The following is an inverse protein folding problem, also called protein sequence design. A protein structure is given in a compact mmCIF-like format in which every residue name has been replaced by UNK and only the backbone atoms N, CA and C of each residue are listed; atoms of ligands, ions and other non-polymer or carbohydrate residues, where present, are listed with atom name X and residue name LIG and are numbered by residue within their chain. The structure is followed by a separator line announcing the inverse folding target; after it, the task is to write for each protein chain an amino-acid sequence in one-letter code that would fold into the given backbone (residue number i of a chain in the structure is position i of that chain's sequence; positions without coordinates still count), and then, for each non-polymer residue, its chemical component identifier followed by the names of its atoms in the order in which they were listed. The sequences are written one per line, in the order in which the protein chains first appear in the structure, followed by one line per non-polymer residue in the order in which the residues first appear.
data_IF_728175457039
#
_entry.id   IF_728175457039
#
_cell.length_a   1.000
_cell.length_b   1.000
_cell.length_c   1.000
_cell.angle_alpha   90.00
_cell.angle_beta   90.00
_cell.angle_gamma   90.00
#
_symmetry.space_group_name_H-M   'P 1'
#
loop_
_entity.id
_entity.type
_entity.pdbx_description
1 polymer ?
#
# COMPACT_ATOMS: atom_id res chain seq x y z
N UNK A 1 3.00 27.28 2.30
CA UNK A 1 4.18 26.91 3.36
C UNK A 1 5.29 26.07 2.53
N UNK A 2 6.01 26.04 2.69
CA UNK A 2 7.41 25.50 1.45
C UNK A 2 7.57 24.30 1.27
N UNK A 3 7.18 24.10 0.22
CA UNK A 3 7.21 22.88 -0.01
C UNK A 3 8.39 21.64 0.21
N UNK A 4 9.00 21.49 0.96
CA UNK A 4 9.92 20.57 1.41
C UNK A 4 10.06 19.59 0.80
N UNK A 5 11.04 18.98 -0.54
CA UNK A 5 11.18 18.74 -1.40
C UNK A 5 12.39 17.52 -0.50
N UNK A 6 12.38 16.64 -0.33
CA UNK A 6 13.15 15.87 0.16
C UNK A 6 13.89 14.26 -0.86
N UNK A 7 15.44 14.89 -1.05
CA UNK A 7 15.88 13.82 -2.01
C UNK A 7 15.46 12.43 -2.40
N UNK A 8 16.20 12.31 -1.01
CA UNK A 8 16.54 10.53 -0.53
C UNK A 8 16.63 10.40 0.92
N UNK A 9 15.35 9.66 1.60
CA UNK A 9 15.30 9.35 3.18
C UNK A 9 15.41 8.07 3.31
N UNK A 10 16.25 7.65 4.34
CA UNK A 10 16.20 5.95 4.99
C UNK A 10 16.02 5.87 6.29
N UNK A 11 14.79 4.93 6.91
CA UNK A 11 14.61 5.38 8.37
C UNK A 11 14.52 3.59 8.28
N UNK A 12 15.42 3.66 9.69
CA UNK A 12 15.49 2.31 10.76
C UNK A 12 15.37 2.21 11.61
N UNK A 13 14.46 1.68 12.12
CA UNK A 13 13.75 1.41 13.72
C UNK A 13 13.65 0.05 13.85
N UNK A 14 13.87 -0.30 15.25
CA UNK A 14 12.95 -1.74 15.59
C UNK A 14 12.05 -1.89 15.44
N UNK A 15 10.94 -0.92 15.93
CA UNK A 15 9.75 -0.62 16.08
C UNK A 15 9.48 0.78 15.91
N UNK A 16 8.16 1.19 14.89
CA UNK A 16 7.27 2.43 14.72
C UNK A 16 6.32 2.55 15.00
N UNK A 17 5.65 3.27 15.86
CA UNK A 17 4.32 2.89 17.04
C UNK A 17 4.31 5.00 16.71
N UNK A 18 2.71 4.98 16.65
CA UNK A 18 1.74 5.79 16.37
C UNK A 18 2.49 7.01 15.25
N UNK A 19 3.02 7.18 14.24
CA UNK A 19 3.81 7.86 13.66
C UNK A 19 2.53 8.59 12.57
N UNK A 20 2.31 9.95 12.42
CA UNK A 20 1.64 10.78 11.54
C UNK A 20 2.63 11.82 10.70
N UNK A 21 2.88 11.18 9.17
CA UNK A 21 3.45 12.14 8.11
C UNK A 21 2.54 12.36 7.06
N UNK A 22 2.63 13.55 7.29
CA UNK A 22 1.95 15.07 6.67
C UNK A 22 2.64 16.16 5.76
N UNK A 23 2.04 16.37 4.34
CA UNK A 23 2.71 17.22 3.90
C UNK A 23 3.66 17.31 3.41
N UNK A 24 4.54 16.54 2.70
CA UNK A 24 6.01 16.50 2.12
C UNK A 24 6.00 15.94 0.61
N UNK A 25 6.83 16.29 -0.17
CA UNK A 25 7.41 15.90 -1.35
C UNK A 25 8.60 14.74 -1.04
N UNK A 26 8.86 13.74 -1.75
CA UNK A 26 9.92 12.86 -1.66
C UNK A 26 9.92 12.16 -2.89
N UNK A 27 11.16 12.65 -3.49
CA UNK A 27 11.60 11.37 -4.60
C UNK A 27 11.98 10.36 -4.06
N UNK A 28 12.56 9.57 -2.86
CA UNK A 28 12.39 8.50 -2.75
C UNK A 28 12.78 8.21 -0.98
N UNK A 29 11.82 7.60 -0.69
CA UNK A 29 11.87 7.09 0.50
C UNK A 29 11.75 5.67 1.32
N UNK A 30 12.65 5.52 1.72
CA UNK A 30 12.75 3.98 2.62
C UNK A 30 12.77 3.96 3.78
N UNK A 31 11.96 2.66 4.21
CA UNK A 31 11.44 2.63 5.28
C UNK A 31 11.79 0.85 6.05
N UNK A 32 12.60 0.01 7.21
CA UNK A 32 13.18 -0.51 7.20
C UNK A 32 12.98 -1.35 9.04
N UNK A 33 11.94 -1.86 9.19
CA UNK A 33 11.69 -2.17 10.71
C UNK A 33 11.22 -3.51 10.55
N UNK A 34 11.04 -3.81 12.25
CA UNK A 34 10.52 -5.24 12.23
C UNK A 34 8.99 -4.89 12.77
N UNK A 35 8.61 -3.63 12.81
CA UNK A 35 7.38 -3.95 13.20
C UNK A 35 6.53 -2.39 13.12
N UNK A 36 5.77 -1.99 12.10
CA UNK A 36 5.14 -0.82 12.65
C UNK A 36 3.85 -0.81 12.57
N UNK A 37 3.52 -0.26 13.93
CA UNK A 37 2.39 -0.05 14.60
C UNK A 37 1.60 1.31 14.29
N UNK A 38 0.03 1.31 13.61
CA UNK A 38 -0.74 2.39 13.37
C UNK A 38 0.35 3.86 12.87
N UNK A 39 0.25 3.58 11.39
CA UNK A 39 1.12 4.66 10.83
C UNK A 39 -0.31 5.22 9.65
N UNK A 40 -0.07 6.28 9.90
CA UNK A 40 -0.52 7.73 9.25
C UNK A 40 -0.05 8.59 7.94
N UNK A 41 -0.44 7.94 6.70
CA UNK A 41 -0.05 8.79 6.01
C UNK A 41 -0.62 9.96 4.83
N UNK A 42 -0.66 11.38 4.89
CA UNK A 42 -1.40 12.27 4.66
C UNK A 42 -1.33 13.10 3.42
N UNK A 43 -1.85 13.44 2.27
CA UNK A 43 -1.48 14.38 1.78
C UNK A 43 0.07 14.73 1.27
N UNK A 44 0.29 13.55 0.68
CA UNK A 44 2.22 13.38 0.30
C UNK A 44 2.13 13.00 -1.48
N UNK A 45 3.07 13.20 -1.85
CA UNK A 45 3.68 13.11 -3.14
C UNK A 45 4.97 12.55 -3.25
N UNK A 46 5.28 11.22 -3.86
CA UNK A 46 6.58 10.38 -4.29
C UNK A 46 6.89 9.39 -5.25
N UNK A 47 8.06 9.98 -5.68
CA UNK A 47 8.26 9.40 -6.92
C UNK A 47 8.53 8.06 -6.67
N UNK A 48 9.59 7.50 -5.35
CA UNK A 48 9.31 6.29 -5.04
C UNK A 48 9.30 5.70 -3.42
N UNK A 49 8.67 5.04 -3.31
CA UNK A 49 8.68 4.28 -2.37
C UNK A 49 8.48 3.33 -1.83
N UNK A 50 9.21 2.41 -0.47
CA UNK A 50 9.78 1.28 -0.12
C UNK A 50 9.57 1.11 1.21
N UNK A 51 8.57 -0.02 1.90
CA UNK A 51 8.29 -0.58 2.76
C UNK A 51 9.09 -1.81 3.25
N UNK A 52 9.43 -1.97 3.97
CA UNK A 52 10.52 -3.72 4.23
C UNK A 52 10.18 -3.66 5.71
N UNK A 53 9.22 -4.80 6.56
CA UNK A 53 8.93 -4.93 7.63
C UNK A 53 8.99 -6.09 7.61
N UNK A 54 9.00 -6.77 9.49
CA UNK A 54 8.65 -8.49 9.47
C UNK A 54 6.28 -7.81 9.56
N UNK A 55 6.17 -7.25 10.15
CA UNK A 55 4.68 -7.12 10.46
C UNK A 55 3.96 -5.48 10.55
N UNK A 56 3.08 -5.55 9.64
CA UNK A 56 2.38 -4.12 9.34
C UNK A 56 0.75 -4.66 9.76
N UNK A 57 0.84 -3.77 11.25
CA UNK A 57 0.22 -3.75 12.31
C UNK A 57 -1.40 -3.28 11.85
N UNK A 58 -1.31 -1.66 11.23
CA UNK A 58 -2.17 -0.84 10.78
C UNK A 58 -1.43 0.51 10.16
N UNK A 59 -1.86 -0.03 8.81
CA UNK A 59 -1.38 0.96 7.62
C UNK A 59 -2.23 2.04 6.60
N UNK A 60 -2.71 3.25 7.24
CA UNK A 60 -3.57 4.06 6.43
C UNK A 60 -2.52 5.09 5.12
N UNK A 61 -3.47 5.36 4.42
CA UNK A 61 -2.96 6.55 3.72
C UNK A 61 -4.13 7.27 2.77
N UNK A 62 -3.64 8.33 2.68
CA UNK A 62 -4.65 9.57 2.60
C UNK A 62 -4.55 10.67 1.45
N UNK A 63 -4.84 10.70 0.49
CA UNK A 63 -5.01 11.65 -0.34
C UNK A 63 -3.83 11.87 -1.30
N UNK A 64 -3.22 10.66 -1.93
CA UNK A 64 -1.20 10.47 -2.63
C UNK A 64 -1.36 9.70 -3.31
N UNK A 65 -0.33 10.96 -4.34
CA UNK A 65 0.08 10.01 -5.79
C UNK A 65 1.20 9.61 -5.53
N UNK A 66 1.34 8.17 -6.25
CA UNK A 66 2.47 7.66 -6.43
C UNK A 66 3.25 7.07 -7.71
N UNK A 67 4.54 7.22 -7.91
CA UNK A 67 4.72 6.59 -9.19
C UNK A 67 5.27 5.12 -9.12
N UNK A 68 5.53 5.29 -8.06
CA UNK A 68 6.22 3.60 -7.37
C UNK A 68 6.38 3.64 -6.18
N UNK A 69 5.38 2.36 -5.17
CA UNK A 69 5.26 1.60 -4.53
C UNK A 69 5.30 0.48 -4.00
N UNK A 70 6.43 0.30 -3.39
CA UNK A 70 6.36 -1.38 -2.81
C UNK A 70 6.69 -1.55 -1.25
N UNK A 71 6.34 -2.86 -0.99
CA UNK A 71 5.77 -3.12 0.12
C UNK A 71 6.25 -4.15 0.45
N UNK A 72 7.24 -5.02 0.95
CA UNK A 72 7.61 -6.17 1.45
C UNK A 72 7.27 -6.69 2.95
N UNK A 73 6.46 -7.61 3.35
CA UNK A 73 6.27 -8.06 4.75
C UNK A 73 6.04 -9.61 4.74
N UNK A 74 6.30 -9.87 6.41
CA UNK A 74 5.67 -11.35 6.22
C UNK A 74 4.39 -11.42 6.61
N UNK A 75 3.51 -10.35 7.65
CA UNK A 75 2.28 -10.17 7.73
C UNK A 75 1.95 -8.51 7.47
N UNK A 76 0.32 -8.40 6.85
CA UNK A 76 -0.09 -7.14 7.36
C UNK A 76 -0.98 -7.55 7.84
N UNK A 77 -1.82 -7.16 8.50
CA UNK A 77 -2.57 -7.19 9.67
C UNK A 77 -4.15 -6.08 8.57
N UNK A 78 -3.78 -5.06 8.79
CA UNK A 78 -4.64 -3.84 8.42
C UNK A 78 -3.96 -3.15 6.88
N UNK A 79 -4.50 -2.93 5.77
CA UNK A 79 -4.40 -1.90 5.22
C UNK A 79 -5.28 -0.82 4.43
N UNK A 80 -4.94 0.30 4.38
CA UNK A 80 -6.03 1.01 4.20
C UNK A 80 -5.72 2.09 2.77
N UNK A 81 -6.26 2.57 1.77
CA UNK A 81 -6.32 3.32 0.92
C UNK A 81 -6.97 4.24 0.64
N UNK A 82 -7.22 5.23 0.55
CA UNK A 82 -8.68 6.56 0.32
C UNK A 82 -7.93 7.39 -0.58
N UNK A 83 -8.61 7.38 -2.07
CA UNK A 83 -7.89 8.58 -2.93
C UNK A 83 -6.97 8.60 -3.23
N UNK A 84 -6.58 7.48 -4.17
CA UNK A 84 -5.11 7.51 -4.44
C UNK A 84 -4.81 7.73 -5.92
N UNK A 85 -3.21 8.02 -6.47
CA UNK A 85 -3.36 7.52 -7.23
C UNK A 85 -1.67 7.10 -7.82
N UNK A 86 -1.83 5.98 -8.94
CA UNK A 86 -0.53 4.81 -8.56
C UNK A 86 -0.20 4.93 -10.42
N UNK A 87 0.99 4.66 -10.45
CA UNK A 87 1.94 4.13 -11.65
C UNK A 87 2.04 3.00 -11.56
N UNK A 88 2.80 2.80 -10.52
CA UNK A 88 2.93 0.84 -10.22
C UNK A 88 2.87 0.70 -8.32
N UNK A 89 2.33 -0.53 -8.47
CA UNK A 89 2.13 -0.59 -6.77
C UNK A 89 2.43 -2.02 -7.13
N UNK A 90 3.36 -2.10 -6.09
CA UNK A 90 3.97 -4.02 -5.79
C UNK A 90 3.93 -4.09 -4.06
N UNK A 91 3.06 -5.53 -4.41
CA UNK A 91 2.85 -5.80 -2.57
C UNK A 91 2.97 -7.41 -2.49
N UNK A 92 4.25 -7.70 -1.67
CA UNK A 92 4.83 -9.16 -1.28
C UNK A 92 4.30 -9.17 0.06
N UNK A 93 3.44 -10.52 0.80
CA UNK A 93 3.48 -10.47 1.36
C UNK A 93 3.38 -12.28 1.56
N UNK A 94 3.86 -13.08 3.25
CA UNK A 94 3.01 -14.21 3.37
C UNK A 94 1.20 -13.73 3.50
N UNK A 95 1.32 -13.10 4.59
CA UNK A 95 -0.32 -13.21 4.99
C UNK A 95 -0.82 -11.75 4.78
N UNK A 96 -2.22 -11.64 4.55
CA UNK A 96 -2.67 -10.27 4.15
C UNK A 96 -4.34 -10.43 4.58
N UNK A 97 -4.45 -10.08 5.84
CA UNK A 97 -5.37 -10.24 6.64
C UNK A 97 -6.67 -9.36 6.52
N UNK A 98 -6.35 -7.82 6.36
CA UNK A 98 -7.46 -7.29 5.72
C UNK A 98 -6.99 -6.26 5.14
N UNK A 99 -7.55 -5.73 3.33
CA UNK A 99 -6.93 -4.65 2.90
C UNK A 99 -8.21 -4.31 1.94
N UNK A 100 -8.24 -2.90 2.40
CA UNK A 100 -9.19 -1.47 1.82
C UNK A 100 -8.39 -0.93 0.77
N UNK A 101 -9.44 -0.54 -0.38
CA UNK A 101 -9.35 0.31 -1.55
C UNK A 101 -10.30 1.23 -2.11
N UNK A 102 -10.36 2.77 -1.43
CA UNK A 102 -11.41 3.42 -2.19
C UNK A 102 -10.94 4.38 -2.70
N UNK A 103 -11.56 4.78 -3.77
CA UNK A 103 -11.39 5.68 -4.68
C UNK A 103 -10.32 5.40 -5.05
N UNK A 104 -9.40 4.85 -6.27
CA UNK A 104 -7.96 4.92 -6.46
C UNK A 104 -7.91 4.41 -8.67
N UNK A 105 -6.93 5.37 -9.27
CA UNK A 105 -6.45 5.10 -10.37
C UNK A 105 -4.95 3.92 -10.07
N UNK A 106 -4.91 2.69 -10.78
CA UNK A 106 -3.65 2.43 -10.78
C UNK A 106 -3.81 2.02 -12.43
N UNK A 107 -2.45 2.33 -12.74
CA UNK A 107 -1.52 1.95 -14.29
C UNK A 107 -1.44 0.49 -14.09
N UNK A 108 -0.86 -0.53 -13.35
CA UNK A 108 0.08 -1.40 -12.48
C UNK A 108 0.14 -2.09 -10.99
N UNK A 109 -0.71 -3.07 -11.14
CA UNK A 109 -0.87 -3.16 -9.59
C UNK A 109 -0.24 -4.97 -9.61
N UNK A 110 0.69 -5.45 -9.07
CA UNK A 110 1.12 -6.78 -8.80
C UNK A 110 0.86 -7.13 -7.13
N UNK A 111 0.10 -8.15 -6.88
CA UNK A 111 0.24 -8.60 -5.26
C UNK A 111 0.51 -9.95 -5.51
N UNK A 112 1.13 -10.08 -4.22
CA UNK A 112 2.23 -11.81 -4.17
C UNK A 112 1.85 -12.11 -3.04
N UNK A 113 0.65 -12.89 -3.06
CA UNK A 113 1.23 -13.71 -1.26
C UNK A 113 0.58 -14.64 -1.00
N UNK A 114 0.79 -15.27 0.29
CA UNK A 114 0.54 -16.82 0.45
C UNK A 114 -0.73 -17.15 0.58
N UNK A 115 -1.60 -15.86 1.45
CA UNK A 115 -2.87 -16.20 2.09
C UNK A 115 -3.43 -14.65 2.36
N UNK A 116 -4.67 -14.35 1.53
CA UNK A 116 -5.62 -14.02 1.76
C UNK A 116 -6.89 -13.88 1.98
N UNK A 117 -7.29 -13.11 3.28
CA UNK A 117 -8.66 -13.32 3.81
C UNK A 117 -9.72 -12.40 3.76
N UNK A 118 -9.16 -11.01 3.32
CA UNK A 118 -10.54 -10.35 3.41
C UNK A 118 -10.05 -9.14 2.29
N UNK A 119 -10.42 -8.89 1.16
CA UNK A 119 -10.10 -7.89 0.24
C UNK A 119 -11.32 -6.80 -0.07
N UNK A 120 -10.99 -5.41 -0.18
CA UNK A 120 -12.01 -4.78 -0.37
C UNK A 120 -11.81 -3.46 -1.16
N UNK A 121 -12.65 -3.11 -2.89
CA UNK A 121 -12.07 -2.60 -3.32
C UNK A 121 -13.79 -1.65 -3.95
N UNK A 122 -13.32 -0.57 -3.79
CA UNK A 122 -15.18 0.64 -3.72
C UNK A 122 -14.13 1.70 -4.96
N UNK A 123 -14.94 1.83 -6.29
CA UNK A 123 -14.80 2.48 -7.30
C UNK A 123 -13.54 2.61 -7.34
N UNK A 124 -12.97 1.68 -8.62
CA UNK A 124 -11.25 1.64 -8.95
C UNK A 124 -11.14 2.00 -10.69
N UNK A 125 -10.01 2.18 -11.21
CA UNK A 125 -9.83 2.19 -12.45
C UNK A 125 -8.42 1.62 -12.27
N UNK A 126 -8.16 0.14 -13.23
CA UNK A 126 -6.99 -0.63 -13.28
C UNK A 126 -7.09 -0.72 -14.88
N UNK A 127 -5.75 0.05 -14.99
CA UNK A 127 -5.19 -0.78 -16.35
C UNK A 127 -4.65 -2.21 -16.55
N UNK A 128 -3.77 -2.51 -15.54
CA UNK A 128 -2.84 -4.03 -15.75
C UNK A 128 -2.92 -4.47 -14.02
N UNK A 129 -3.64 -5.49 -13.89
CA UNK A 129 -3.48 -6.22 -12.65
C UNK A 129 -3.08 -7.55 -12.28
N UNK A 130 -2.10 -7.65 -11.75
CA UNK A 130 -1.82 -9.39 -11.59
C UNK A 130 -1.67 -10.09 -10.21
N UNK A 131 -2.68 -11.10 -9.96
CA UNK A 131 -2.42 -11.73 -8.84
C UNK A 131 -1.99 -12.98 -8.75
N UNK A 132 -1.28 -12.95 -7.35
CA UNK A 132 -0.69 -14.55 -7.21
C UNK A 132 -1.08 -14.73 -5.62
N UNK A 133 -1.89 -16.05 -5.22
CA UNK A 133 -1.73 -16.42 -3.86
C UNK A 133 -2.55 -17.91 -3.94
N UNK A 134 -1.88 -18.37 -3.07
CA UNK A 134 -1.99 -19.51 -2.49
C UNK A 134 -3.39 -20.32 -2.20
N UNK A 135 -4.05 -19.30 -1.22
CA UNK A 135 -4.85 -19.11 -0.48
C UNK A 135 -5.73 -17.97 -0.63
N UNK A 136 -6.92 -18.33 -0.79
CA UNK A 136 -8.29 -17.27 -0.74
C UNK A 136 -9.31 -17.39 0.12
N UNK A 137 -9.96 -16.91 1.49
CA UNK A 137 -10.80 -16.63 1.58
C UNK A 137 -11.84 -15.04 1.13
N UNK A 138 -12.81 -15.82 1.07
CA UNK A 138 -13.66 -14.49 0.38
C UNK A 138 -14.67 -14.14 0.98
N UNK A 139 -14.97 -12.69 1.40
CA UNK A 139 -16.39 -12.22 1.37
C UNK A 139 -17.03 -11.10 0.54
N UNK A 140 -17.95 -11.44 -0.47
CA UNK A 140 -18.63 -10.74 -1.16
C UNK A 140 -17.82 -9.24 -2.10
N UNK A 141 -17.76 -10.17 -3.42
CA UNK A 141 -17.75 -8.82 -4.51
C UNK A 141 -19.04 -8.22 -4.70
N UNK A 142 -18.89 -6.55 -4.55
CA UNK A 142 -20.14 -5.88 -5.17
C UNK A 142 -19.42 -5.38 -6.49
N UNK A 143 -20.53 -5.53 -7.39
CA UNK A 143 -20.52 -5.47 -8.71
C UNK A 143 -19.19 -4.43 -9.43
N UNK A 144 -19.11 -4.50 -10.34
CA UNK A 144 -18.86 -3.86 -11.81
C UNK A 144 -17.09 -3.44 -11.71
N UNK A 145 -16.42 -4.49 -12.74
CA UNK A 145 -15.69 -4.23 -14.14
C UNK A 145 -14.75 -5.59 -14.24
N UNK A 146 -15.22 -5.75 -16.00
CA UNK A 146 -14.73 -6.74 -16.61
C UNK A 146 -13.00 -7.10 -16.19
N UNK A 147 -12.55 -7.45 -15.73
CA UNK A 147 -10.63 -8.20 -16.14
C UNK A 147 -10.96 -9.44 -16.27
N UNK A 148 -10.98 -10.09 -17.32
CA UNK A 148 -10.39 -12.06 -17.22
C UNK A 148 -9.27 -12.38 -16.58
N UNK A 149 -9.23 -12.59 -15.64
CA UNK A 149 -8.48 -13.74 -14.34
C UNK A 149 -7.97 -14.63 -15.54
N UNK A 150 -6.74 -14.67 -16.13
CA UNK A 150 -5.64 -15.71 -16.54
C UNK A 150 -5.07 -16.54 -15.31
#
# INVERSE_FOLDING_TARGET
MGDATFAEQTFTAQTFAAQTFTAQTFAALTFTAQTFAAQTFAALTFTAQTFAAQTFAALTFTAMTFAALTFTAQTFAALTFTAMTFAALTFTAQTFAAQTFAAQTFAAQTFAALTFTAQTFAAQTFAALTFTAMTFAVPSQSDTCGAEIL
#
